data_IF_418973464374
#
_entry.id   IF_418973464374
#
_cell.length_a   1.000
_cell.length_b   1.000
_cell.length_c   1.000
_cell.angle_alpha   90.00
_cell.angle_beta   90.00
_cell.angle_gamma   90.00
#
_symmetry.space_group_name_H-M   'P 1'
#
loop_
_entity.id
_entity.type
_entity.pdbx_description
1 polymer ?
#
# COMPACT_ATOMS: atom_id res chain seq x y z
N UNK A 1 -17.08 16.98 14.22
CA UNK A 1 -17.89 16.98 15.80
C UNK A 1 -16.21 16.90 16.73
N UNK A 2 -15.65 15.76 16.78
CA UNK A 2 -14.39 15.78 17.80
C UNK A 2 -14.09 16.79 17.51
N UNK A 3 -13.48 17.77 16.49
CA UNK A 3 -12.66 18.92 16.34
C UNK A 3 -13.26 20.05 17.00
N UNK A 4 -14.40 20.15 17.03
CA UNK A 4 -15.41 21.16 17.59
C UNK A 4 -15.15 21.01 19.31
N UNK A 5 -15.36 19.65 19.09
CA UNK A 5 -15.77 19.40 21.06
C UNK A 5 -14.52 19.86 21.74
N UNK A 6 -13.44 19.52 21.00
CA UNK A 6 -12.01 19.31 21.52
C UNK A 6 -11.15 21.37 21.93
N UNK A 7 -11.96 21.46 20.61
CA UNK A 7 -11.88 22.58 20.50
C UNK A 7 -12.96 23.75 21.51
N UNK A 8 -13.84 23.97 21.53
CA UNK A 8 -14.51 24.26 23.01
C UNK A 8 -14.07 23.62 24.84
N UNK A 9 -14.06 22.56 24.58
CA UNK A 9 -12.95 22.00 25.79
C UNK A 9 -12.23 23.15 26.61
N UNK A 10 -11.11 23.07 25.42
CA UNK A 10 -9.87 24.00 25.46
C UNK A 10 -10.28 25.17 25.63
N UNK A 11 -11.40 26.12 24.57
CA UNK A 11 -11.39 27.31 25.33
C UNK A 11 -12.63 27.77 26.30
N UNK A 12 -13.03 26.80 26.89
CA UNK A 12 -14.22 26.71 28.08
C UNK A 12 -15.41 27.63 27.63
N UNK A 13 -15.88 27.33 26.41
CA UNK A 13 -16.92 28.08 25.55
C UNK A 13 -18.06 27.08 24.49
N UNK A 14 -18.57 27.43 24.05
CA UNK A 14 -19.50 26.66 23.11
C UNK A 14 -19.79 27.07 21.81
N UNK A 15 -18.23 27.80 21.34
CA UNK A 15 -18.22 28.62 20.66
C UNK A 15 -17.86 28.22 18.58
N UNK A 16 -17.49 26.86 19.13
CA UNK A 16 -16.42 26.24 17.92
C UNK A 16 -18.06 25.24 17.34
N UNK A 17 -18.53 25.70 16.21
CA UNK A 17 -19.97 24.92 15.88
C UNK A 17 -19.53 24.14 14.31
N UNK A 18 -19.23 22.38 14.75
CA UNK A 18 -18.95 21.62 13.76
C UNK A 18 -19.07 21.94 12.11
N UNK A 19 -20.16 22.02 11.64
CA UNK A 19 -20.47 22.62 10.25
C UNK A 19 -19.79 23.99 10.36
N UNK A 20 -20.54 25.00 10.67
CA UNK A 20 -20.45 26.77 10.31
C UNK A 20 -18.77 26.96 10.37
N UNK A 21 -18.01 26.34 11.38
CA UNK A 21 -16.54 26.23 11.91
C UNK A 21 -15.68 25.49 11.06
N UNK A 22 -15.75 24.56 11.48
CA UNK A 22 -14.72 23.25 11.43
C UNK A 22 -14.90 22.51 9.46
N UNK A 23 -16.28 22.47 9.50
CA UNK A 23 -16.95 22.24 7.97
C UNK A 23 -16.93 23.13 7.01
N UNK A 24 -16.25 24.91 7.46
CA UNK A 24 -16.79 25.94 6.75
C UNK A 24 -16.42 25.91 5.67
N UNK A 25 -16.71 26.14 4.21
CA UNK A 25 -16.17 25.98 3.09
C UNK A 25 -16.08 24.66 2.17
N UNK A 26 -16.59 23.91 3.24
CA UNK A 26 -16.13 22.12 2.75
C UNK A 26 -17.26 21.48 2.36
N UNK A 27 -17.24 20.53 1.90
CA UNK A 27 -18.63 19.00 1.97
C UNK A 27 -17.37 17.91 1.94
N UNK A 28 -18.33 16.99 2.49
CA UNK A 28 -18.35 15.49 2.70
C UNK A 28 -17.66 14.73 1.03
N UNK A 29 -18.47 15.79 0.34
CA UNK A 29 -17.65 14.74 -1.21
C UNK A 29 -16.32 15.49 -1.41
N UNK A 30 -16.17 16.66 -1.10
CA UNK A 30 -14.32 16.88 -1.48
C UNK A 30 -13.51 16.77 -0.25
N UNK A 31 -14.01 16.34 1.03
CA UNK A 31 -13.05 16.13 1.80
C UNK A 31 -12.65 14.62 2.04
N UNK A 32 -14.04 14.22 2.19
CA UNK A 32 -13.37 12.28 2.08
C UNK A 32 -12.35 11.98 1.25
N UNK A 33 -12.49 12.14 -0.63
CA UNK A 33 -11.89 11.65 -1.40
C UNK A 33 -10.01 12.07 -0.98
N UNK A 34 -10.43 13.34 -0.90
CA UNK A 34 -8.77 14.23 -0.15
C UNK A 34 -8.19 13.22 1.02
N UNK A 35 -9.30 13.15 2.07
CA UNK A 35 -8.80 12.05 2.91
C UNK A 35 -7.79 10.72 2.88
N UNK A 36 -8.55 10.22 1.65
CA UNK A 36 -8.37 8.84 1.11
C UNK A 36 -6.78 8.88 0.29
N UNK A 37 -6.88 10.17 -0.70
CA UNK A 37 -5.51 10.06 -1.36
C UNK A 37 -4.13 10.42 0.14
N UNK A 38 -4.69 11.48 0.49
CA UNK A 38 -3.81 11.57 1.89
C UNK A 38 -2.89 10.30 2.19
N UNK A 39 -3.91 9.74 3.06
CA UNK A 39 -3.80 8.78 3.79
C UNK A 39 -3.15 8.12 3.03
N UNK A 40 -3.27 7.70 2.10
CA UNK A 40 -2.81 6.44 0.96
C UNK A 40 -1.70 6.51 0.79
N UNK A 41 -1.09 7.73 -0.31
CA UNK A 41 -0.18 8.39 -0.34
C UNK A 41 0.79 8.14 0.60
N UNK A 42 1.02 8.77 2.11
CA UNK A 42 1.37 8.99 3.09
C UNK A 42 1.86 7.67 3.90
N UNK A 43 0.51 6.34 3.44
CA UNK A 43 1.05 5.32 3.93
C UNK A 43 1.96 4.53 2.57
N UNK A 44 1.84 4.79 1.63
CA UNK A 44 2.80 4.47 0.37
C UNK A 44 4.36 4.68 0.59
N UNK A 45 4.09 6.07 0.94
CA UNK A 45 5.97 6.91 0.92
C UNK A 45 6.06 6.97 2.22
N UNK A 46 5.59 6.80 3.12
CA UNK A 46 6.29 6.51 4.95
C UNK A 46 6.34 5.34 5.28
N UNK A 47 6.20 4.68 4.77
CA UNK A 47 5.50 2.93 5.10
C UNK A 47 6.30 1.56 4.60
N UNK A 48 5.35 1.91 3.00
CA UNK A 48 5.62 0.59 2.75
C UNK A 48 6.75 0.70 1.61
N UNK A 49 7.23 1.92 0.99
CA UNK A 49 7.96 1.85 0.10
C UNK A 49 9.88 1.24 0.55
N UNK A 50 9.38 2.43 2.13
CA UNK A 50 10.75 2.05 3.04
C UNK A 50 11.09 0.74 2.92
N UNK A 51 10.01 0.05 3.90
CA UNK A 51 9.74 -1.51 4.38
C UNK A 51 10.30 -2.41 2.98
N UNK A 52 9.76 -1.93 2.12
CA UNK A 52 10.23 -2.65 0.17
C UNK A 52 11.54 -2.61 0.56
N UNK A 53 12.09 -0.99 -0.06
CA UNK A 53 13.81 -0.74 -0.05
C UNK A 53 14.79 -1.40 0.89
N UNK A 54 13.87 -2.09 2.10
CA UNK A 54 14.85 -2.88 3.17
C UNK A 54 14.93 -4.27 2.92
N UNK A 55 13.61 -4.76 2.64
CA UNK A 55 13.86 -5.95 1.74
C UNK A 55 14.44 -6.27 0.95
N UNK A 56 14.41 -5.01 -0.63
CA UNK A 56 15.49 -5.11 -1.42
C UNK A 56 17.10 -4.71 -1.42
N UNK A 57 17.19 -4.43 -0.39
CA UNK A 57 18.92 -4.13 0.27
C UNK A 57 19.36 -5.55 1.09
N UNK A 58 18.27 -6.40 1.46
CA UNK A 58 18.79 -7.68 2.13
C UNK A 58 18.66 -8.70 1.27
N UNK A 59 17.65 -8.69 0.07
CA UNK A 59 18.13 -9.67 -0.71
C UNK A 59 19.03 -9.42 -1.94
N UNK A 60 19.66 -8.25 -1.97
CA UNK A 60 20.74 -7.82 -2.94
C UNK A 60 21.91 -8.35 -2.21
N UNK A 61 22.32 -8.11 -0.78
CA UNK A 61 23.35 -8.32 0.41
C UNK A 61 23.29 -10.37 0.13
N UNK A 62 21.92 -10.66 0.32
CA UNK A 62 22.14 -12.23 0.22
C UNK A 62 22.22 -12.65 -1.19
N UNK A 63 22.10 -12.10 -2.33
CA UNK A 63 22.30 -12.64 -3.11
C UNK A 63 24.11 -12.08 -3.65
N UNK A 64 25.01 -11.37 -3.10
CA UNK A 64 26.46 -11.53 -2.92
C UNK A 64 26.92 -12.55 -2.35
N UNK A 65 26.16 -13.35 -0.96
CA UNK A 65 26.97 -13.62 -0.31
C UNK A 65 26.76 -15.00 -0.74
N UNK A 66 25.79 -15.30 -1.13
CA UNK A 66 25.30 -16.41 -2.49
C UNK A 66 25.74 -16.81 -3.57
N UNK A 67 26.41 -16.50 -4.22
CA UNK A 67 26.94 -16.29 -5.70
C UNK A 67 27.88 -16.92 -6.07
N UNK A 68 28.59 -17.79 -4.96
CA UNK A 68 29.43 -18.77 -4.89
C UNK A 68 29.11 -20.35 -5.27
N UNK A 69 27.22 -20.60 -4.75
CA UNK A 69 26.54 -21.49 -4.04
C UNK A 69 25.79 -21.90 -5.50
N UNK A 70 26.46 -22.93 -6.38
CA UNK A 70 25.62 -23.72 -7.45
C UNK A 70 24.46 -24.26 -6.67
N UNK A 71 23.34 -24.69 -7.39
CA UNK A 71 22.43 -25.48 -6.89
C UNK A 71 21.88 -26.15 -8.44
N UNK A 72 20.55 -27.12 -8.36
CA UNK A 72 20.21 -27.20 -9.32
C UNK A 72 19.02 -26.05 -9.95
N UNK A 73 18.63 -25.54 -11.24
CA UNK A 73 18.02 -24.93 -11.57
C UNK A 73 16.53 -25.67 -11.51
N UNK A 74 15.31 -25.08 -11.35
CA UNK A 74 14.09 -25.89 -12.08
C UNK A 74 13.17 -25.36 -12.39
N UNK A 75 12.46 -25.76 -13.47
CA UNK A 75 11.18 -25.25 -14.43
C UNK A 75 10.93 -26.11 -14.62
N UNK A 76 9.14 -26.48 -14.59
CA UNK A 76 8.22 -27.10 -14.18
C UNK A 76 8.43 -27.78 -13.06
N UNK A 77 8.96 -27.70 -12.18
CA UNK A 77 9.20 -28.37 -10.86
C UNK A 77 10.55 -29.71 -10.94
N UNK A 78 10.90 -29.33 -12.52
CA UNK A 78 11.83 -30.54 -12.70
C UNK A 78 13.05 -30.17 -12.31
N UNK A 79 14.20 -30.93 -12.89
CA UNK A 79 15.65 -30.60 -12.32
C UNK A 79 16.11 -30.17 -14.14
N UNK A 80 16.89 -28.87 -13.48
CA UNK A 80 17.39 -28.30 -15.26
C UNK A 80 18.71 -27.87 -14.82
N UNK A 81 19.08 -27.29 -15.70
CA UNK A 81 20.71 -26.65 -15.73
C UNK A 81 20.93 -26.00 -14.46
N UNK A 82 22.42 -26.00 -13.85
CA UNK A 82 22.98 -25.70 -12.44
C UNK A 82 23.01 -23.79 -12.69
N UNK A 83 22.36 -23.31 -11.79
CA UNK A 83 21.92 -21.77 -11.43
C UNK A 83 23.48 -21.57 -10.15
N UNK A 84 23.46 -20.26 -9.90
CA UNK A 84 24.08 -19.80 -8.91
C UNK A 84 22.50 -19.42 -7.91
N UNK A 85 22.41 -19.52 -6.43
CA UNK A 85 21.70 -18.98 -5.55
C UNK A 85 21.62 -17.68 -5.64
N UNK A 86 22.93 -17.28 -5.87
CA UNK A 86 23.04 -15.79 -5.90
C UNK A 86 22.18 -14.95 -7.27
N UNK A 87 22.19 -15.73 -8.21
CA UNK A 87 21.50 -15.23 -9.03
C UNK A 87 20.33 -15.06 -9.36
N UNK A 88 19.24 -16.45 -8.26
CA UNK A 88 18.06 -16.12 -7.92
C UNK A 88 17.30 -15.08 -6.99
N UNK A 89 18.56 -14.95 -5.90
CA UNK A 89 18.31 -14.10 -4.80
C UNK A 89 18.09 -12.26 -5.65
N UNK A 90 18.78 -12.69 -6.85
CA UNK A 90 19.02 -11.33 -7.56
C UNK A 90 17.57 -10.98 -8.32
N UNK A 91 17.60 -12.18 -8.83
CA UNK A 91 15.84 -11.93 -9.17
C UNK A 91 14.98 -11.77 -8.27
N UNK A 92 14.72 -11.92 -7.04
CA UNK A 92 13.85 -11.67 -5.99
C UNK A 92 14.17 -9.92 -5.71
N UNK A 93 15.31 -9.37 -5.37
CA UNK A 93 15.65 -8.06 -5.44
C UNK A 93 15.30 -7.42 -6.48
N UNK A 94 15.25 -7.55 -7.86
CA UNK A 94 14.80 -7.03 -8.52
C UNK A 94 13.38 -6.94 -8.86
N UNK A 95 12.55 -8.12 -8.56
CA UNK A 95 11.12 -8.11 -8.12
C UNK A 95 10.97 -6.71 -7.12
N UNK A 96 11.21 -6.77 -5.71
CA UNK A 96 10.69 -5.77 -4.95
C UNK A 96 11.40 -4.65 -6.08
N UNK A 97 12.52 -4.06 -6.37
CA UNK A 97 12.58 -3.00 -6.77
C UNK A 97 11.96 -2.13 -7.90
N UNK A 98 11.47 -3.14 -8.80
CA UNK A 98 10.06 -2.94 -9.72
C UNK A 98 8.79 -2.65 -9.09
N UNK A 99 8.59 -3.19 -8.02
CA UNK A 99 6.88 -2.99 -7.09
C UNK A 99 7.58 -1.89 -6.23
N UNK A 100 8.64 -1.14 -6.25
CA UNK A 100 8.55 -0.08 -5.57
C UNK A 100 8.47 1.32 -6.53
N UNK A 101 9.30 0.83 -7.49
CA UNK A 101 8.97 1.84 -9.05
C UNK A 101 7.37 1.61 -9.49
N UNK A 102 6.44 1.07 -8.86
CA UNK A 102 5.12 0.94 -9.61
C UNK A 102 4.51 1.74 -8.65
N UNK A 103 4.92 1.46 -7.47
CA UNK A 103 4.33 2.14 -5.93
C UNK A 103 4.38 3.55 -5.92
N UNK A 104 5.61 4.00 -6.53
CA UNK A 104 5.93 5.60 -6.78
C UNK A 104 5.12 6.40 -7.82
N UNK A 105 4.72 5.61 -8.81
CA UNK A 105 4.12 5.96 -9.84
C UNK A 105 2.61 6.54 -9.30
N UNK A 106 2.08 5.08 -8.33
CA UNK A 106 0.67 5.37 -8.05
C UNK A 106 0.47 6.41 -7.49
N UNK A 107 1.49 6.47 -6.19
CA UNK A 107 1.90 7.47 -5.54
C UNK A 107 1.52 8.72 -5.64
N UNK A 108 2.02 9.02 -7.09
CA UNK A 108 1.83 10.57 -7.56
C UNK A 108 0.85 10.53 -8.02
N UNK A 109 -0.31 9.51 -8.91
CA UNK A 109 -1.40 9.83 -8.81
C UNK A 109 -2.45 10.18 -7.66
N UNK A 110 -1.97 9.76 -6.70
CA UNK A 110 -2.91 10.39 -5.33
C UNK A 110 -2.63 11.47 -4.74
N UNK A 111 -1.62 12.42 -5.78
CA UNK A 111 -1.21 13.63 -5.25
C UNK A 111 -1.90 14.99 -5.36
N UNK A 112 -3.34 14.26 -5.82
CA UNK A 112 -4.66 15.23 -6.54
C UNK A 112 -5.48 15.18 -6.21
N UNK A 113 -5.74 16.20 -5.23
CA UNK A 113 -7.18 16.15 -3.75
C UNK A 113 -8.36 17.04 -4.61
N UNK A 114 -9.07 16.35 -4.11
CA UNK A 114 -11.03 16.57 -4.68
C UNK A 114 -11.24 18.12 -3.93
N UNK A 115 -10.08 18.47 -2.93
CA UNK A 115 -10.70 19.51 -1.91
C UNK A 115 -10.83 20.86 -2.78
N UNK A 116 -12.42 21.38 -2.16
CA UNK A 116 -12.36 23.29 -2.94
C UNK A 116 -13.53 22.30 -4.37
N UNK A 117 -13.82 21.42 -4.83
CA UNK A 117 -14.67 21.00 -5.58
C UNK A 117 -16.06 20.82 -4.76
N UNK A 118 -16.05 21.16 -3.68
CA UNK A 118 -17.43 20.73 -2.70
C UNK A 118 -18.64 20.18 -2.81
N UNK A 119 -19.97 20.22 -3.10
CA UNK A 119 -20.97 19.44 -3.16
C UNK A 119 -20.70 18.27 -4.75
N UNK A 120 -20.44 19.18 -5.67
CA UNK A 120 -20.82 18.51 -6.96
C UNK A 120 -19.33 18.63 -8.08
N UNK A 121 -18.39 19.41 -7.41
CA UNK A 121 -17.10 19.80 -8.21
C UNK A 121 -17.13 21.72 -8.86
N UNK A 122 -18.13 21.93 -8.42
CA UNK A 122 -18.26 23.43 -9.09
C UNK A 122 -17.69 24.53 -8.29
N UNK A 123 -17.32 24.22 -7.08
CA UNK A 123 -16.31 24.90 -5.75
C UNK A 123 -17.89 25.50 -5.68
N UNK A 124 -18.98 26.01 -5.47
CA UNK A 124 -19.91 26.88 -4.63
C UNK A 124 -19.58 26.41 -3.64
N UNK A 125 -19.92 27.88 -3.01
CA UNK A 125 -19.96 28.12 -1.50
C UNK A 125 -18.48 27.93 -0.54
N UNK A 126 -17.38 28.18 -1.46
CA UNK A 126 -16.17 27.59 -0.84
C UNK A 126 -15.24 29.54 -2.01
N UNK A 127 -14.45 29.48 -0.84
CA UNK A 127 -13.22 30.87 -1.11
C UNK A 127 -12.34 29.97 -1.83
N UNK A 128 -12.03 30.95 -3.35
CA UNK A 128 -11.03 30.43 -5.04
C UNK A 128 -10.11 30.31 -4.66
N UNK A 129 -9.40 30.38 -3.15
CA UNK A 129 -8.05 30.52 -2.81
C UNK A 129 -8.09 29.27 -1.64
N UNK A 130 -9.21 28.74 -1.30
CA UNK A 130 -9.41 27.60 -0.47
C UNK A 130 -8.54 26.31 -0.38
N UNK A 131 -8.82 25.76 -1.45
CA UNK A 131 -8.40 24.98 -2.26
C UNK A 131 -6.34 24.52 -2.22
N UNK A 132 -5.84 25.85 -2.77
CA UNK A 132 -4.47 26.24 -2.59
C UNK A 132 -4.04 26.21 -1.73
N UNK A 133 -4.62 26.90 -0.15
CA UNK A 133 -4.54 27.26 0.70
C UNK A 133 -4.19 26.35 1.83
N UNK A 134 -5.06 25.32 1.67
CA UNK A 134 -5.14 24.28 2.36
C UNK A 134 -4.23 22.92 1.74
N UNK A 135 -4.16 22.80 0.82
CA UNK A 135 -3.33 21.78 0.01
C UNK A 135 -2.04 22.36 0.11
N UNK A 136 -1.65 23.22 0.55
CA UNK A 136 -0.31 23.79 0.77
C UNK A 136 -0.01 23.43 2.04
N UNK A 137 -1.01 23.38 2.94
CA UNK A 137 -1.00 23.23 4.74
C UNK A 137 -0.32 21.31 5.15
N UNK A 138 -1.58 20.74 3.90
CA UNK A 138 -1.57 19.16 3.78
C UNK A 138 -0.01 19.09 3.86
N UNK A 139 0.44 19.88 2.41
CA UNK A 139 1.76 19.46 2.20
C UNK A 139 2.90 19.92 3.25
N UNK A 140 2.67 20.79 3.70
CA UNK A 140 3.82 21.14 5.44
C UNK A 140 3.83 20.40 6.31
N UNK A 141 2.53 19.77 6.60
CA UNK A 141 2.48 19.06 7.17
C UNK A 141 2.26 17.62 7.31
N UNK A 142 2.67 16.98 6.48
CA UNK A 142 2.90 15.79 6.10
C UNK A 142 4.68 15.81 5.41
N UNK A 143 4.87 16.57 4.65
CA UNK A 143 5.92 16.54 4.04
C UNK A 143 6.23 16.36 2.60
N UNK A 144 4.87 15.64 2.34
CA UNK A 144 4.66 14.74 0.54
C UNK A 144 3.76 16.07 0.21
N UNK A 145 4.11 16.29 -1.47
CA UNK A 145 3.56 17.53 -2.18
C UNK A 145 2.44 16.85 -2.55
N UNK A 146 0.91 17.89 -2.46
CA UNK A 146 0.28 17.17 -2.90
C UNK A 146 -0.79 18.57 -4.18
N UNK A 147 -1.13 18.30 -4.62
CA UNK A 147 -1.91 19.63 -5.53
C UNK A 147 -3.51 19.12 -5.84
N UNK A 148 -4.28 20.44 -6.09
CA UNK A 148 -5.19 20.31 -6.46
C UNK A 148 -5.74 19.26 -7.86
N UNK A 149 -6.72 18.69 -7.56
CA UNK A 149 -7.14 17.93 -8.78
C UNK A 149 -7.19 18.97 -10.42
N UNK A 150 -7.22 18.54 -11.37
CA UNK A 150 -7.04 19.38 -12.68
C UNK A 150 -8.42 19.41 -12.80
N UNK A 151 -9.24 18.19 -12.70
CA UNK A 151 -10.96 18.25 -12.97
C UNK A 151 -11.33 17.95 -11.67
N UNK A 152 -12.45 18.19 -10.71
CA UNK A 152 -12.96 17.87 -9.25
C UNK A 152 -14.49 16.84 -10.02
N UNK A 153 -15.41 17.60 -11.41
CA UNK A 153 -16.10 16.48 -11.56
C UNK A 153 -15.51 15.13 -11.47
N UNK A 154 -14.60 14.59 -12.21
CA UNK A 154 -13.73 13.27 -12.45
C UNK A 154 -13.27 13.43 -10.23
N UNK A 155 -12.67 13.78 -10.21
CA UNK A 155 -12.13 13.78 -8.41
C UNK A 155 -13.02 13.66 -7.78
N UNK A 156 -14.09 13.75 -7.94
CA UNK A 156 -15.49 13.14 -6.82
C UNK A 156 -16.59 12.15 -7.39
N UNK A 157 -16.49 12.42 -8.93
CA UNK A 157 -17.23 11.27 -9.39
C UNK A 157 -16.51 9.93 -9.83
N UNK A 158 -15.45 9.79 -10.11
CA UNK A 158 -14.63 8.42 -10.43
C UNK A 158 -13.66 8.37 -9.04
N UNK A 159 -13.13 7.02 -9.01
CA UNK A 159 -12.15 7.07 -8.13
C UNK A 159 -10.51 6.25 -8.41
N UNK A 160 -10.46 6.58 -9.68
CA UNK A 160 -9.77 5.80 -10.95
C UNK A 160 -8.25 5.52 -10.13
N UNK A 161 -7.41 6.96 -10.03
CA UNK A 161 -6.09 6.64 -9.53
C UNK A 161 -6.12 5.78 -8.01
N UNK A 162 -7.16 5.65 -7.22
CA UNK A 162 -7.16 4.94 -6.10
C UNK A 162 -7.62 3.21 -6.52
N UNK A 163 -8.19 3.07 -7.47
CA UNK A 163 -8.52 1.88 -8.46
C UNK A 163 -6.53 1.22 -8.56
N UNK A 164 -5.80 2.42 -9.78
CA UNK A 164 -4.90 2.35 -9.99
C UNK A 164 -3.69 2.21 -9.36
N UNK A 165 -3.70 3.02 -8.03
CA UNK A 165 -2.58 2.24 -6.90
C UNK A 165 -3.23 1.29 -6.25
N UNK A 166 -4.30 0.41 -6.23
CA UNK A 166 -4.62 -0.62 -5.46
C UNK A 166 -3.98 -1.51 -6.60
N UNK A 167 -4.02 -1.40 -7.75
CA UNK A 167 -3.32 -2.24 -8.77
C UNK A 167 -2.17 -2.62 -8.76
N UNK A 168 -1.11 -1.55 -8.29
CA UNK A 168 0.22 -1.03 -7.99
C UNK A 168 0.52 -2.19 -6.92
N UNK A 169 -0.29 -2.59 -5.50
CA UNK A 169 -0.53 -2.68 -4.25
C UNK A 169 -0.52 -4.49 -4.79
N UNK A 170 -1.72 -4.82 -5.78
CA UNK A 170 -1.79 -5.49 -6.15
C UNK A 170 -0.81 -6.68 -6.74
N UNK A 171 0.02 -6.17 -7.95
CA UNK A 171 1.34 -6.68 -8.53
C UNK A 171 2.28 -6.56 -7.60
N UNK A 172 2.77 -5.87 -6.28
CA UNK A 172 3.25 -6.30 -5.30
C UNK A 172 3.55 -6.94 -4.24
N UNK A 173 1.63 -7.26 -4.63
CA UNK A 173 1.61 -8.83 -3.63
C UNK A 173 1.76 -10.14 -4.61
N UNK A 174 1.35 -10.13 -5.41
CA UNK A 174 2.01 -11.20 -6.34
C UNK A 174 3.14 -11.17 -6.68
N UNK A 175 4.47 -10.79 -6.68
CA UNK A 175 5.81 -10.89 -6.76
C UNK A 175 6.00 -11.30 -4.96
N UNK A 176 6.00 -10.58 -4.01
CA UNK A 176 5.97 -10.81 -2.47
C UNK A 176 5.56 -12.66 -2.40
N UNK A 177 4.09 -12.85 -2.85
CA UNK A 177 3.75 -14.33 -2.64
C UNK A 177 4.88 -15.66 -3.85
N UNK A 178 4.90 -15.06 -4.72
CA UNK A 178 6.22 -16.06 -5.31
C UNK A 178 7.18 -16.30 -4.76
N UNK A 179 8.20 -14.83 -4.07
CA UNK A 179 9.33 -14.99 -3.33
C UNK A 179 9.13 -15.93 -2.07
N UNK A 180 8.14 -15.43 -1.20
CA UNK A 180 7.71 -16.36 0.09
C UNK A 180 7.31 -17.95 -0.47
N UNK A 181 6.60 -18.26 -1.58
CA UNK A 181 6.78 -19.53 -1.77
C UNK A 181 7.87 -19.94 -2.35
N UNK A 182 8.69 -19.57 -2.92
CA UNK A 182 10.59 -20.00 -3.22
C UNK A 182 11.19 -20.45 -2.05
N UNK A 183 11.01 -19.50 -1.20
CA UNK A 183 11.86 -19.41 0.09
C UNK A 183 11.40 -20.39 1.03
N UNK A 184 9.95 -20.83 1.05
CA UNK A 184 9.47 -22.01 2.23
C UNK A 184 9.74 -23.57 1.62
N UNK A 185 9.55 -23.32 0.03
CA UNK A 185 10.23 -24.76 -0.85
C UNK A 185 11.25 -25.06 -0.49
N UNK A 186 12.38 -23.93 -0.93
CA UNK A 186 13.65 -24.33 -0.50
C UNK A 186 14.29 -24.46 0.58
N UNK A 187 13.45 -24.15 1.54
CA UNK A 187 13.43 -24.46 3.31
C UNK A 187 12.84 -25.49 3.25
N UNK A 188 12.09 -26.60 2.54
CA UNK A 188 11.23 -27.85 3.26
C UNK A 188 12.22 -28.63 3.54
N UNK A 189 12.08 -29.39 4.64
CA UNK A 189 12.72 -30.63 5.21
C UNK A 189 12.12 -30.67 6.77
N UNK A 190 13.53 -31.40 7.33
CA UNK A 190 14.65 -31.21 7.45
C UNK A 190 15.34 -32.80 6.28
N UNK A 191 14.64 -33.48 6.44
CA UNK A 191 14.79 -35.13 5.85
C UNK A 191 13.99 -35.50 4.57
N UNK A 192 12.68 -35.31 3.99
CA UNK A 192 11.81 -35.47 3.20
C UNK A 192 11.50 -34.56 2.47
N UNK A 193 12.66 -33.40 2.43
CA UNK A 193 11.97 -32.08 1.66
C UNK A 193 13.07 -31.91 0.54
N UNK A 194 13.37 -29.90 -0.05
CA UNK A 194 14.50 -30.25 -0.95
C UNK A 194 15.24 -29.77 -0.07
N UNK A 195 15.40 -28.98 0.80
CA UNK A 195 16.76 -28.55 2.05
C UNK A 195 17.75 -27.78 1.42
N UNK A 196 17.81 -26.70 0.70
CA UNK A 196 18.59 -25.93 0.07
C UNK A 196 18.41 -24.85 0.63
N UNK A 197 18.24 -24.23 1.60
CA UNK A 197 18.70 -23.55 2.75
C UNK A 197 18.03 -23.74 3.77
N UNK A 198 18.52 -22.95 4.77
CA UNK A 198 18.04 -22.81 6.37
C UNK A 198 17.65 -21.81 6.65
N UNK A 199 16.32 -21.75 7.43
CA UNK A 199 15.66 -20.53 7.76
C UNK A 199 15.66 -20.36 9.74
N UNK A 200 15.79 -18.90 9.91
CA UNK A 200 16.19 -18.95 11.39
C UNK A 200 14.47 -19.27 12.25
N UNK A 201 14.68 -20.16 12.85
CA UNK A 201 13.51 -20.54 14.20
C UNK A 201 13.14 -19.14 15.10
N UNK A 202 12.13 -18.48 14.25
CA UNK A 202 11.45 -17.91 15.12
C UNK A 202 10.61 -17.80 15.94
N UNK A 203 10.12 -18.84 16.33
CA UNK A 203 9.25 -19.39 17.19
C UNK A 203 9.60 -20.79 18.13
N UNK A 204 9.21 -21.16 18.93
CA UNK A 204 9.71 -22.49 19.68
C UNK A 204 8.80 -23.75 19.06
N UNK A 205 9.90 -24.15 18.34
CA UNK A 205 9.80 -25.27 17.34
C UNK A 205 8.84 -26.75 18.38
N UNK A 206 8.35 -26.99 18.04
CA UNK A 206 7.93 -28.28 18.45
C UNK A 206 8.45 -29.32 19.15
N UNK A 207 8.99 -29.21 20.69
CA UNK A 207 9.68 -30.00 22.09
C UNK A 207 10.20 -31.20 21.42
N UNK A 208 9.29 -31.79 20.91
CA UNK A 208 9.27 -33.19 20.67
C UNK A 208 9.83 -33.60 18.98
N UNK A 209 10.07 -32.46 18.10
CA UNK A 209 10.42 -32.92 17.19
C UNK A 209 11.92 -32.08 17.15
N UNK A 210 13.14 -32.39 17.22
CA UNK A 210 14.16 -31.86 16.83
C UNK A 210 14.79 -31.29 15.20
N UNK A 211 15.10 -29.93 14.87
CA UNK A 211 15.21 -29.96 13.84
C UNK A 211 14.21 -29.20 12.95
N UNK A 212 13.63 -29.50 13.60
CA UNK A 212 12.00 -28.92 12.81
C UNK A 212 11.66 -27.56 12.54
N UNK A 213 11.71 -26.92 11.78
CA UNK A 213 11.57 -25.18 11.53
C UNK A 213 10.13 -25.23 10.36
N UNK A 214 9.14 -24.22 10.98
CA UNK A 214 8.02 -23.74 9.95
C UNK A 214 8.35 -22.44 9.55
N UNK A 215 8.36 -22.42 8.51
CA UNK A 215 8.35 -21.09 7.84
C UNK A 215 7.63 -20.06 7.97
N UNK A 216 6.90 -19.39 9.27
CA UNK A 216 6.26 -19.05 9.95
C UNK A 216 5.99 -17.46 8.98
N UNK A 217 7.00 -16.82 9.22
CA UNK A 217 7.14 -15.48 7.96
C UNK A 217 6.99 -15.81 6.62
N UNK A 218 7.38 -16.46 6.18
CA UNK A 218 6.57 -16.66 4.49
C UNK A 218 5.16 -17.38 4.35
N UNK A 219 4.54 -17.74 5.60
CA UNK A 219 3.27 -18.10 5.99
C UNK A 219 2.42 -16.68 6.20
N UNK A 220 2.76 -15.70 7.18
CA UNK A 220 2.52 -14.69 7.38
C UNK A 220 2.21 -13.63 5.83
N UNK A 221 3.68 -13.93 5.13
CA UNK A 221 3.38 -12.73 3.68
C UNK A 221 2.57 -13.29 3.06
N UNK A 222 1.93 -14.94 2.74
CA UNK A 222 1.15 -15.46 1.88
C UNK A 222 -0.01 -14.89 2.32
N UNK A 223 -0.25 -15.16 3.68
CA UNK A 223 -1.52 -14.80 3.81
C UNK A 223 -2.21 -13.10 3.78
N UNK A 224 -0.59 -12.20 3.93
CA UNK A 224 -1.20 -10.63 3.73
C UNK A 224 -1.12 -10.58 2.27
N UNK A 225 -0.36 -11.40 1.75
CA UNK A 225 -0.68 -10.94 -0.37
C UNK A 225 -1.91 -11.38 -0.39
N UNK A 226 -2.30 -12.56 -0.27
CA UNK A 226 -3.77 -12.81 -0.54
C UNK A 226 -5.05 -12.12 -0.22
N UNK A 227 -4.84 -11.31 1.32
CA UNK A 227 -5.66 -10.63 1.70
C UNK A 227 -5.93 -9.24 1.00
N UNK A 228 -4.86 -9.20 0.30
CA UNK A 228 -4.58 -7.64 -0.50
C UNK A 228 -4.69 -7.53 -1.98
N UNK A 229 -4.77 -9.12 -2.29
CA UNK A 229 -5.42 -9.38 -4.20
C UNK A 229 -6.95 -9.17 -3.73
N UNK A 230 -7.62 -9.88 -2.53
CA UNK A 230 -8.77 -9.98 -2.54
C UNK A 230 -9.21 -8.59 -2.09
N UNK A 231 -8.69 -7.34 -1.29
CA UNK A 231 -9.22 -6.29 -0.99
C UNK A 231 -9.05 -5.53 -2.86
N UNK A 232 -7.82 -5.79 -3.30
CA UNK A 232 -8.19 -5.09 -4.62
C UNK A 232 -9.41 -5.19 -5.80
N UNK A 233 -9.66 -6.47 -5.50
CA UNK A 233 -11.10 -6.68 -6.03
C UNK A 233 -12.12 -5.89 -5.44
N UNK A 234 -12.18 -5.48 -4.08
CA UNK A 234 -13.21 -4.92 -3.42
C UNK A 234 -12.77 -3.62 -3.84
N UNK A 235 -11.80 -2.90 -4.52
CA UNK A 235 -11.38 -1.59 -4.76
C UNK A 235 -12.24 -1.33 -6.09
N UNK A 236 -11.60 -2.54 -7.25
CA UNK A 236 -11.91 -2.25 -8.38
C UNK A 236 -14.11 -2.54 -8.47
N UNK A 237 -14.13 -3.10 -8.16
CA UNK A 237 -15.69 -3.18 -7.76
C UNK A 237 -16.46 -1.36 -7.07
N UNK A 238 -15.55 -0.95 -6.06
CA UNK A 238 -16.23 0.24 -5.45
C UNK A 238 -16.01 1.44 -6.80
N UNK A 239 -14.72 1.38 -7.22
CA UNK A 239 -14.60 2.05 -7.95
C UNK A 239 -15.62 2.19 -9.66
N UNK A 240 -15.90 0.88 -10.05
CA UNK A 240 -17.04 1.02 -11.11
C UNK A 240 -18.40 1.78 -10.66
N UNK A 241 -18.34 1.89 -9.62
CA UNK A 241 -20.27 2.32 -8.81
C UNK A 241 -19.61 3.83 -8.51
N UNK A 242 -19.56 4.68 -9.15
CA UNK A 242 -19.60 5.67 -9.35
C UNK A 242 -21.40 5.82 -10.15
N UNK A 243 -21.70 7.17 -9.72
CA UNK A 243 -23.26 7.71 -10.32
C UNK A 243 -23.32 9.05 -10.36
N UNK A 244 -23.50 9.84 -11.71
CA UNK A 244 -23.12 11.43 -11.93
C UNK A 244 -22.37 11.96 -11.04
N UNK A 245 -22.47 12.76 -10.38
CA UNK A 245 -21.40 13.27 -9.66
C UNK A 245 -20.54 12.90 -8.57
N UNK A 246 -20.81 12.02 -8.05
CA UNK A 246 -19.85 11.12 -6.83
C UNK A 246 -19.88 9.75 -6.84
N UNK A 247 -19.08 9.10 -6.49
CA UNK A 247 -18.87 8.14 -5.87
C UNK A 247 -18.88 7.42 -4.47
N UNK A 248 -20.05 7.10 -4.04
CA UNK A 248 -20.44 6.29 -3.00
C UNK A 248 -19.38 5.50 -2.09
N UNK A 249 -18.96 4.77 -2.87
CA UNK A 249 -18.48 3.14 -2.54
C UNK A 249 -17.13 3.80 -1.49
N UNK A 250 -16.73 5.44 -1.47
CA UNK A 250 -15.63 5.45 -0.73
C UNK A 250 -14.94 4.90 0.59
N UNK A 251 -15.73 4.61 1.38
CA UNK A 251 -15.98 4.21 2.83
C UNK A 251 -15.24 2.62 2.50
N UNK A 252 -15.92 1.84 1.58
CA UNK A 252 -15.11 0.42 1.87
C UNK A 252 -14.29 0.64 0.62
N UNK A 253 -14.32 1.21 0.11
CA UNK A 253 -12.12 1.55 -0.72
C UNK A 253 -11.38 1.74 -0.19
N UNK A 254 -11.68 2.58 1.00
CA UNK A 254 -10.95 2.99 2.08
C UNK A 254 -10.36 2.24 2.74
N UNK A 255 -11.44 0.94 3.09
CA UNK A 255 -10.96 0.36 4.57
C UNK A 255 -10.38 -0.91 3.60
N UNK A 256 -10.45 -1.11 2.23
CA UNK A 256 -9.95 -2.07 1.82
C UNK A 256 -8.21 -1.87 1.05
N UNK A 257 -7.76 -0.81 1.00
CA UNK A 257 -7.22 -0.31 0.44
C UNK A 257 -6.05 -0.18 1.42
#
# INVERSE_FOLDING_TARGET
>A
EVIARRSNEILKASSVHPNDQVNFGQSSNDVIPTAMHVSGRVAIEEELIPSLRALEKVFRKKARAFDRVLKSGRTHLMDATPVRLGQEFAGYATQVARSVSRLRHASDELAELALGGTAVGTGINTDPRFATKAIAKITKATGIKFREAEDHFEAQGSKDAFVSASGALNVCAVALMKIADDIRWMASGPTSGIGEILLPAVQPGSSIMPGKVNPVMAEALIMACARTMGNHVTVTIGGSRGNFELNVMMPVMAEAF
#
